data_IF_957604190064
#
_entry.id   IF_957604190064
#
_cell.length_a   1.000
_cell.length_b   1.000
_cell.length_c   1.000
_cell.angle_alpha   90.00
_cell.angle_beta   90.00
_cell.angle_gamma   90.00
#
_symmetry.space_group_name_H-M   'P 1'
#
loop_
_entity.id
_entity.type
_entity.pdbx_description
1 polymer ?
#
# COMPACT_ATOMS: atom_id res chain seq x y z
N UNK A 1 -0.61 21.40 2.01
CA UNK A 1 -0.60 20.40 1.83
C UNK A 1 -1.34 19.82 1.09
N UNK A 2 -0.88 18.86 1.27
CA UNK A 2 -1.33 18.80 1.28
C UNK A 2 -1.69 18.07 0.97
N UNK A 3 -1.90 17.48 0.67
CA UNK A 3 -2.27 16.83 0.64
C UNK A 3 -3.06 15.98 0.30
N UNK A 4 -3.02 15.51 0.71
CA UNK A 4 -3.26 14.81 0.37
C UNK A 4 -4.34 14.69 0.49
N UNK A 5 -4.08 14.88 0.71
CA UNK A 5 -5.39 14.74 0.91
C UNK A 5 -6.01 13.57 0.78
N UNK A 6 -6.54 13.39 0.39
CA UNK A 6 -7.06 13.20 -0.53
C UNK A 6 -7.03 11.60 -0.44
N UNK A 7 -6.29 11.07 0.12
CA UNK A 7 -6.15 9.93 0.31
C UNK A 7 -6.80 9.22 1.51
N UNK A 8 -7.53 8.29 1.30
CA UNK A 8 -8.30 7.57 2.43
C UNK A 8 -7.99 6.31 1.53
N UNK A 9 -7.54 5.14 2.38
CA UNK A 9 -7.43 3.36 2.22
C UNK A 9 -7.66 3.50 3.50
N UNK A 10 -8.09 1.55 2.68
CA UNK A 10 -8.18 0.89 3.58
C UNK A 10 -7.23 -0.55 3.32
N UNK A 11 -6.70 -1.05 4.24
CA UNK A 11 -6.02 -2.43 4.32
C UNK A 11 -6.95 -3.53 4.36
N UNK A 12 -6.80 -3.84 3.53
CA UNK A 12 -7.69 -5.65 2.79
C UNK A 12 -7.27 -6.76 2.75
N UNK A 13 -5.77 -6.81 3.47
CA UNK A 13 -5.22 -8.35 3.29
C UNK A 13 -3.57 -7.62 3.51
N UNK A 14 -3.18 -8.94 3.97
CA UNK A 14 -1.22 -9.22 3.89
C UNK A 14 -1.23 -10.34 3.04
N UNK A 15 -0.44 -9.96 2.23
CA UNK A 15 0.28 -10.93 0.87
C UNK A 15 1.31 -11.15 0.98
N UNK A 16 1.86 -11.97 -0.03
CA UNK A 16 3.17 -11.97 0.07
C UNK A 16 3.75 -12.01 -1.39
N UNK A 17 4.62 -10.74 -1.89
CA UNK A 17 5.01 -10.53 -3.40
C UNK A 17 5.98 -10.29 -3.76
N UNK A 18 6.12 -11.51 -4.79
CA UNK A 18 7.66 -11.29 -5.35
C UNK A 18 8.36 -10.64 -6.03
N UNK A 19 9.57 -10.13 -5.85
CA UNK A 19 10.57 -8.78 -5.97
C UNK A 19 11.05 -9.35 -7.24
N UNK A 20 12.06 -8.30 -8.06
CA UNK A 20 12.74 -8.41 -9.33
C UNK A 20 13.64 -9.86 -8.71
N UNK A 21 13.89 -10.04 -7.74
CA UNK A 21 15.03 -10.96 -7.54
C UNK A 21 14.37 -12.23 -7.02
N UNK A 22 13.14 -12.14 -7.41
CA UNK A 22 12.74 -13.39 -6.85
C UNK A 22 12.49 -13.62 -5.34
N UNK A 23 12.74 -13.25 -4.38
CA UNK A 23 12.43 -13.55 -3.49
C UNK A 23 10.93 -12.62 -2.84
N UNK A 24 10.35 -13.67 -1.88
CA UNK A 24 8.76 -13.22 -1.35
C UNK A 24 9.04 -12.20 -0.03
N UNK A 25 8.34 -11.22 -0.43
CA UNK A 25 8.22 -10.01 0.63
C UNK A 25 7.15 -10.11 1.05
N UNK A 26 7.03 -9.79 2.51
CA UNK A 26 5.32 -8.99 2.92
C UNK A 26 4.85 -8.00 2.49
N UNK A 27 3.63 -8.12 1.86
CA UNK A 27 2.85 -7.01 1.19
C UNK A 27 1.42 -6.43 1.86
N UNK A 28 0.89 -5.71 1.28
CA UNK A 28 -0.21 -5.26 1.81
C UNK A 28 -1.39 -4.91 0.77
N UNK A 29 -2.15 -5.56 0.58
CA UNK A 29 -3.43 -4.79 -0.66
C UNK A 29 -3.82 -3.93 0.44
N UNK A 30 -4.19 -3.16 -0.13
CA UNK A 30 -5.32 -1.86 0.10
C UNK A 30 -6.35 -1.41 -0.82
N UNK A 31 -7.05 -0.60 -0.97
CA UNK A 31 -8.45 -0.05 -1.52
C UNK A 31 -8.40 1.32 -1.14
N UNK A 32 -8.29 2.29 -2.58
CA UNK A 32 -8.36 3.53 -1.95
C UNK A 32 -10.10 3.66 -2.51
N UNK A 33 -10.39 4.70 -0.87
CA UNK A 33 -11.77 4.63 -1.10
C UNK A 33 -12.54 6.08 -1.69
N UNK A 34 -11.82 6.15 -2.38
CA UNK A 34 -11.84 7.46 -3.03
C UNK A 34 -12.22 7.16 -5.18
N UNK A 35 -11.14 6.56 -4.85
CA UNK A 35 -11.23 5.74 -6.37
C UNK A 35 -12.04 4.70 -6.43
N UNK A 36 -11.67 3.54 -5.28
CA UNK A 36 -12.28 2.26 -5.72
C UNK A 36 -11.40 1.14 -6.19
N UNK A 37 -10.51 1.62 -6.52
CA UNK A 37 -9.27 0.45 -6.98
C UNK A 37 -8.46 0.58 -6.29
N UNK A 38 -8.06 -1.08 -6.42
CA UNK A 38 -6.81 -2.13 -5.47
C UNK A 38 -5.68 -2.27 -5.39
N UNK A 39 -5.37 -2.14 -4.79
CA UNK A 39 -3.89 -1.75 -5.17
C UNK A 39 -3.22 -2.91 -3.95
N UNK A 40 -1.55 -3.24 -4.46
CA UNK A 40 -0.81 -4.06 -3.90
C UNK A 40 0.78 -3.40 -3.89
N UNK A 41 1.45 -3.64 -2.48
CA UNK A 41 2.36 -2.66 -2.15
C UNK A 41 3.08 -3.51 -1.43
N UNK A 42 4.68 -3.19 -1.63
CA UNK A 42 5.78 -4.23 -0.13
C UNK A 42 5.37 -3.46 1.17
N UNK A 43 5.36 -3.90 1.99
CA UNK A 43 4.72 -3.49 3.42
C UNK A 43 5.90 -2.61 3.59
N UNK A 44 7.24 -2.40 3.77
CA UNK A 44 8.48 -1.65 3.50
C UNK A 44 7.80 -0.25 3.03
N UNK A 45 7.45 -0.27 1.59
CA UNK A 45 7.39 0.95 0.66
C UNK A 45 5.84 1.55 1.35
N UNK A 46 4.53 0.73 2.09
CA UNK A 46 3.07 1.20 2.05
C UNK A 46 3.80 1.95 3.84
N UNK A 47 4.36 1.34 4.31
CA UNK A 47 4.54 2.47 5.39
C UNK A 47 5.37 3.08 5.38
N UNK A 48 6.46 3.51 4.52
CA UNK A 48 7.42 4.77 4.70
C UNK A 48 6.61 5.65 3.73
N UNK A 49 5.22 5.63 2.56
CA UNK A 49 5.01 6.16 2.53
C UNK A 49 3.93 6.66 3.17
N UNK A 50 2.90 5.94 3.72
CA UNK A 50 2.08 6.61 4.73
C UNK A 50 2.06 6.84 6.02
N UNK A 51 3.64 6.65 6.25
CA UNK A 51 3.40 7.13 7.82
C UNK A 51 3.78 8.58 8.18
N UNK A 52 4.43 9.39 7.08
CA UNK A 52 4.47 10.64 7.28
C UNK A 52 3.66 11.50 7.57
N UNK A 53 2.86 11.77 8.57
CA UNK A 53 1.42 12.25 8.19
C UNK A 53 1.91 13.35 9.32
#
# INVERSE_FOLDING_TARGET
KHQNKNGRYIILDHLLLQNELGEWKDAVCYKSLDSGLKFARFEEEFFNKFKEI
#
